data_IF_698126522272
#
_entry.id   IF_698126522272
#
_cell.length_a   1.000
_cell.length_b   1.000
_cell.length_c   1.000
_cell.angle_alpha   90.00
_cell.angle_beta   90.00
_cell.angle_gamma   90.00
#
_symmetry.space_group_name_H-M   'P 1'
#
loop_
_entity.id
_entity.type
_entity.pdbx_description
1 polymer ?
#
# COMPACT_ATOMS: atom_id res chain seq x y z
N UNK A 1 15.87 11.90 20.91
CA UNK A 1 14.46 12.36 20.78
C UNK A 1 14.30 12.66 19.03
N UNK A 2 13.81 12.32 18.56
CA UNK A 2 13.20 12.82 16.95
C UNK A 2 12.77 14.27 17.05
N UNK A 3 13.55 15.46 16.81
CA UNK A 3 13.11 16.21 16.79
C UNK A 3 12.26 16.72 15.18
N UNK A 4 11.30 17.75 15.51
CA UNK A 4 10.15 17.69 14.19
C UNK A 4 10.21 19.39 13.95
N UNK A 5 9.86 19.82 12.87
CA UNK A 5 10.43 21.08 12.74
C UNK A 5 8.22 20.89 11.87
N UNK A 6 7.70 22.28 12.80
CA UNK A 6 6.56 22.42 12.08
C UNK A 6 6.43 23.04 10.76
N UNK A 7 6.04 22.77 10.02
CA UNK A 7 5.60 23.11 8.72
C UNK A 7 4.01 23.34 8.31
N UNK A 8 4.07 24.50 7.39
CA UNK A 8 2.38 24.83 6.94
C UNK A 8 2.65 24.58 5.23
N UNK A 9 1.38 23.68 5.05
CA UNK A 9 1.69 23.68 3.46
C UNK A 9 0.10 24.25 3.00
N UNK A 10 -0.62 24.11 1.82
CA UNK A 10 -2.12 24.58 1.53
C UNK A 10 -3.25 23.70 2.47
N UNK A 11 -2.64 22.45 2.51
CA UNK A 11 -3.80 21.82 3.92
C UNK A 11 -3.75 22.10 5.11
N UNK A 12 -2.59 22.58 5.73
CA UNK A 12 -2.18 22.92 7.24
C UNK A 12 -1.49 22.64 7.85
N UNK A 13 -1.09 22.72 9.03
CA UNK A 13 0.29 22.57 9.49
C UNK A 13 0.58 20.80 9.39
N UNK A 14 2.18 20.82 8.99
CA UNK A 14 2.40 19.22 9.20
C UNK A 14 3.61 19.07 10.28
N UNK A 15 4.02 17.93 10.60
CA UNK A 15 5.43 17.76 11.54
C UNK A 15 6.11 17.01 10.46
N UNK A 16 7.24 17.78 10.21
CA UNK A 16 8.87 17.12 9.38
C UNK A 16 9.80 17.18 10.02
N UNK A 17 10.38 15.46 10.21
CA UNK A 17 11.43 15.19 11.00
C UNK A 17 12.62 16.57 10.27
N UNK A 18 13.19 17.09 11.53
CA UNK A 18 14.08 18.05 11.54
C UNK A 18 15.53 17.34 10.75
N UNK A 19 15.47 16.56 10.68
CA UNK A 19 17.06 15.48 10.52
C UNK A 19 16.72 15.26 8.92
N UNK A 20 15.65 15.72 8.17
CA UNK A 20 15.53 15.72 6.60
C UNK A 20 15.38 17.10 5.99
N UNK A 21 16.31 16.96 4.84
CA UNK A 21 15.95 17.95 4.11
C UNK A 21 15.06 18.40 3.28
N UNK A 22 13.76 17.66 3.50
CA UNK A 22 12.77 17.80 2.41
C UNK A 22 11.78 19.02 3.35
N UNK A 23 10.62 19.34 3.17
CA UNK A 23 9.79 20.31 3.35
C UNK A 23 8.50 19.63 3.77
N UNK A 24 7.16 20.09 3.89
CA UNK A 24 5.52 19.54 4.18
C UNK A 24 5.28 18.92 3.12
N UNK A 25 5.35 19.40 1.53
CA UNK A 25 4.79 18.73 0.65
C UNK A 25 5.36 17.41 0.43
N UNK A 26 7.08 17.28 0.85
CA UNK A 26 7.02 16.41 0.41
C UNK A 26 6.55 14.41 1.39
N UNK A 27 6.95 15.60 3.13
CA UNK A 27 6.09 15.11 4.28
C UNK A 27 5.23 14.27 4.02
N UNK A 28 3.96 15.02 2.93
CA UNK A 28 2.54 14.48 3.02
C UNK A 28 2.71 13.72 1.79
N UNK A 29 3.44 14.15 0.92
CA UNK A 29 3.24 12.74 -0.24
C UNK A 29 4.05 11.60 0.60
N UNK A 30 4.87 11.54 1.46
CA UNK A 30 5.52 10.37 2.18
C UNK A 30 4.24 9.56 2.77
N UNK A 31 3.26 10.36 3.81
CA UNK A 31 2.26 10.15 4.58
C UNK A 31 1.18 9.18 4.04
N UNK A 32 0.80 9.93 2.49
CA UNK A 32 -0.04 9.69 1.75
C UNK A 32 0.15 8.21 0.88
N UNK A 33 1.04 8.09 0.00
CA UNK A 33 2.20 6.91 -0.73
C UNK A 33 2.58 5.61 0.68
N UNK A 34 2.78 6.08 1.75
CA UNK A 34 3.47 4.72 2.79
C UNK A 34 2.39 4.06 2.83
N UNK A 35 1.18 4.44 2.61
CA UNK A 35 -0.41 3.88 3.05
C UNK A 35 -0.56 2.66 1.76
N UNK A 36 -0.04 3.43 0.60
CA UNK A 36 -0.43 2.51 -0.93
C UNK A 36 0.65 0.49 -0.20
N UNK A 37 1.21 -0.03 0.91
CA UNK A 37 1.92 -1.05 0.93
C UNK A 37 -0.03 -1.95 1.12
N UNK A 38 -0.67 -2.04 0.19
CA UNK A 38 -2.00 -2.55 0.03
C UNK A 38 -0.90 -4.17 0.62
N UNK A 39 -0.91 -4.93 1.39
CA UNK A 39 -0.66 -6.47 1.52
C UNK A 39 -1.10 -6.91 0.72
N UNK A 40 -0.72 -7.37 -0.45
CA UNK A 40 -1.09 -8.22 -1.35
C UNK A 40 -1.18 -9.54 -0.56
N UNK A 41 -2.47 -9.91 -0.22
CA UNK A 41 -3.11 -11.16 0.60
C UNK A 41 -3.30 -12.13 -0.99
N UNK A 42 -1.93 -12.71 -1.10
CA UNK A 42 -1.83 -13.96 -1.95
C UNK A 42 -2.71 -14.50 -1.23
N UNK A 43 -4.11 -14.76 -0.77
CA UNK A 43 -5.40 -15.86 -0.92
C UNK A 43 -4.77 -16.45 -2.49
N UNK A 44 -3.91 -17.53 -2.41
CA UNK A 44 -3.90 -18.80 -3.48
C UNK A 44 -4.77 -18.63 -4.42
N UNK A 45 -4.71 -18.34 -5.71
CA UNK A 45 -4.91 -19.01 -6.76
C UNK A 45 -5.00 -20.44 -6.78
N UNK A 46 -6.03 -21.23 -6.34
CA UNK A 46 -6.53 -22.50 -6.31
C UNK A 46 -6.79 -22.53 -7.63
N UNK A 47 -6.14 -22.44 -8.88
CA UNK A 47 -6.65 -23.15 -9.96
C UNK A 47 -6.36 -24.50 -10.32
N UNK A 48 -6.83 -25.40 -9.63
CA UNK A 48 -7.24 -26.92 -9.71
C UNK A 48 -7.61 -26.70 -11.44
N UNK A 49 -7.19 -27.26 -12.57
CA UNK A 49 -7.32 -27.51 -13.67
C UNK A 49 -7.71 -29.08 -13.43
N UNK A 50 -9.00 -29.48 -12.81
CA UNK A 50 -9.89 -30.77 -12.61
C UNK A 50 -10.17 -31.38 -14.26
N UNK A 51 -9.29 -31.65 -15.31
CA UNK A 51 -9.18 -32.00 -15.93
C UNK A 51 -9.55 -33.44 -16.15
N UNK A 52 -10.53 -34.29 -15.90
CA UNK A 52 -11.03 -35.69 -15.71
C UNK A 52 -12.34 -36.07 -15.33
N UNK A 53 -13.30 -36.49 -16.59
CA UNK A 53 -13.09 -37.31 -17.29
C UNK A 53 -14.02 -37.49 -17.50
N UNK A 54 -14.01 -38.18 -19.51
CA UNK A 54 -15.32 -38.32 -20.49
C UNK A 54 -15.73 -40.07 -19.99
N UNK A 55 -16.78 -40.17 -19.76
CA UNK A 55 -17.16 -41.18 -19.66
C UNK A 55 -18.73 -41.19 -18.73
N UNK A 56 -19.96 -41.56 -19.55
CA UNK A 56 -20.48 -42.15 -20.77
C UNK A 56 -21.64 -43.10 -20.44
N UNK A 57 -22.77 -43.11 -21.02
CA UNK A 57 -24.02 -43.25 -20.76
C UNK A 57 -25.21 -42.48 -20.82
N UNK A 58 -26.29 -42.30 -20.53
CA UNK A 58 -27.26 -43.44 -21.59
C UNK A 58 -28.04 -42.74 -22.23
N UNK A 59 -29.03 -43.88 -22.67
CA UNK A 59 -30.62 -43.96 -23.64
C UNK A 59 -30.99 -43.04 -24.64
#
# INVERSE_FOLDING_TARGET
>A
MTTHRSEKDSMGAIEVPADKLWGAQTQRSLEHFRISTEKKNARGADIRPGADQAGGGEG
#
